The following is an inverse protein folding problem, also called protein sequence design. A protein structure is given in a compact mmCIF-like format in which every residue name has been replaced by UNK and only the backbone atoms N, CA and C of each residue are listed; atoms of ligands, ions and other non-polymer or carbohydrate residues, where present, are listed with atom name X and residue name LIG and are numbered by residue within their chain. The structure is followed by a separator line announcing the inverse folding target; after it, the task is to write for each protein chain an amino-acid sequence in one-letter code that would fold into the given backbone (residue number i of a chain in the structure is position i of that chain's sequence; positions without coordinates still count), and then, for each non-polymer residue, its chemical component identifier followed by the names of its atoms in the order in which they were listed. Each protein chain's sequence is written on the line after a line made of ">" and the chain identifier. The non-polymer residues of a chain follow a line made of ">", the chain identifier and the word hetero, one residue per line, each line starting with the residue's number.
data_IF_220066116345
#
_entry.id   IF_220066116345
#
_cell.length_a   1.000
_cell.length_b   1.000
_cell.length_c   1.000
_cell.angle_alpha   90.00
_cell.angle_beta   90.00
_cell.angle_gamma   90.00
#
_symmetry.space_group_name_H-M   'P 1'
#
loop_
_entity.id
_entity.type
_entity.pdbx_description
1 polymer ?
#
# COMPACT_ATOMS: atom_id res chain seq x y z
N UNK A 1 -4.07 22.39 -25.82
CA UNK A 1 -4.02 22.68 -24.88
C UNK A 1 -4.54 21.55 -23.94
N UNK A 2 -3.75 20.32 -23.59
CA UNK A 2 -4.01 19.29 -23.28
C UNK A 2 -4.18 19.77 -21.51
N UNK A 3 -5.63 19.69 -21.05
CA UNK A 3 -5.90 19.74 -20.17
C UNK A 3 -5.15 18.80 -19.46
N UNK A 4 -4.38 19.42 -18.30
CA UNK A 4 -3.78 18.79 -17.30
C UNK A 4 -4.45 17.41 -16.78
N UNK A 5 -4.34 16.03 -16.93
CA UNK A 5 -5.07 14.91 -16.57
C UNK A 5 -4.20 15.12 -15.10
N UNK A 6 -5.13 15.40 -13.95
CA UNK A 6 -5.05 15.20 -12.91
C UNK A 6 -5.65 14.02 -12.82
N UNK A 7 -4.50 13.23 -11.78
CA UNK A 7 -4.36 11.41 -11.64
C UNK A 7 -6.33 11.55 -10.63
N UNK A 8 -6.74 12.10 -9.70
CA UNK A 8 -7.81 12.24 -9.33
C UNK A 8 -8.83 12.48 -10.04
N UNK A 9 -8.84 13.44 -10.96
CA UNK A 9 -9.92 13.26 -12.24
C UNK A 9 -9.69 12.12 -13.60
N UNK A 10 -9.29 11.53 -13.42
CA UNK A 10 -8.95 10.23 -14.63
C UNK A 10 -10.01 9.27 -14.76
N UNK A 11 -10.76 8.94 -15.70
CA UNK A 11 -11.54 7.19 -15.38
C UNK A 11 -10.43 6.39 -15.76
N UNK A 12 -9.74 5.67 -14.78
CA UNK A 12 -9.20 4.64 -14.68
C UNK A 12 -9.83 3.27 -15.09
N UNK A 13 -9.35 2.49 -16.51
CA UNK A 13 -9.86 1.78 -16.64
C UNK A 13 -8.48 0.40 -16.33
N UNK A 14 -8.91 -0.68 -16.08
CA UNK A 14 -7.73 -1.66 -15.70
C UNK A 14 -7.23 -2.66 -16.95
N UNK A 15 -6.07 -3.19 -17.00
CA UNK A 15 -5.78 -3.53 -18.06
C UNK A 15 -6.21 -5.15 -18.03
N UNK A 16 -7.10 -5.78 -19.31
CA UNK A 16 -6.75 -7.32 -18.83
C UNK A 16 -5.94 -7.95 -18.63
N UNK A 17 -4.37 -7.90 -19.25
CA UNK A 17 -3.48 -8.91 -19.71
C UNK A 17 -2.91 -8.49 -18.01
N UNK A 18 -2.90 -7.25 -17.55
CA UNK A 18 -2.64 -7.46 -16.38
C UNK A 18 -3.22 -6.48 -15.54
N UNK A 19 -3.38 -6.73 -14.62
CA UNK A 19 -4.07 -6.64 -13.60
C UNK A 19 -3.59 -5.53 -11.92
N UNK A 20 -2.65 -5.26 -12.35
CA UNK A 20 -1.67 -4.36 -12.03
C UNK A 20 -1.44 -3.19 -12.87
N UNK A 21 -1.64 -3.45 -14.00
CA UNK A 21 -2.03 -2.01 -14.73
C UNK A 21 -3.28 -0.97 -15.37
N UNK A 22 -3.43 -0.05 -14.90
CA UNK A 22 -4.26 0.87 -15.24
C UNK A 22 -4.14 2.25 -16.40
N UNK A 23 -4.82 2.48 -17.05
CA UNK A 23 -5.16 3.58 -17.89
C UNK A 23 -5.91 4.58 -17.58
N UNK A 24 -5.79 5.97 -17.70
CA UNK A 24 -6.54 6.78 -18.00
C UNK A 24 -7.51 6.85 -19.47
N UNK A 25 -8.77 6.58 -19.37
CA UNK A 25 -8.78 7.00 -21.11
C UNK A 25 -9.13 8.59 -21.26
N UNK A 26 -9.16 9.62 -20.75
CA UNK A 26 -8.93 10.49 -21.00
C UNK A 26 -7.94 10.98 -21.56
N UNK A 27 -6.58 10.64 -21.04
CA UNK A 27 -5.45 11.13 -22.08
C UNK A 27 -4.72 10.00 -21.72
N UNK A 28 -4.85 8.70 -21.84
CA UNK A 28 -3.51 7.56 -22.19
C UNK A 28 -2.70 7.79 -20.63
N UNK A 29 -2.63 8.48 -19.56
CA UNK A 29 -1.37 8.44 -18.70
C UNK A 29 -2.21 6.96 -17.68
N UNK A 30 -0.95 6.25 -17.77
CA UNK A 30 -0.74 4.90 -17.37
C UNK A 30 -0.46 4.98 -15.74
N UNK A 31 -1.12 3.69 -14.97
CA UNK A 31 -0.45 3.94 -13.48
C UNK A 31 -0.29 2.10 -13.15
N UNK A 32 0.54 1.86 -12.09
CA UNK A 32 1.01 0.55 -11.56
C UNK A 32 0.71 0.06 -10.35
N UNK A 33 -0.09 -0.22 -10.28
CA UNK A 33 -0.32 -0.67 -8.96
C UNK A 33 0.04 -1.73 -8.52
N UNK A 34 1.73 -1.67 -7.49
CA UNK A 34 2.88 -2.24 -7.06
C UNK A 34 2.33 -3.13 -5.44
N UNK A 35 0.93 -4.09 -6.14
CA UNK A 35 0.77 -5.24 -4.73
C UNK A 35 1.93 -5.57 -3.99
N UNK A 36 2.64 -6.03 -4.15
CA UNK A 36 3.85 -6.47 -3.88
C UNK A 36 4.40 -6.10 -2.61
N UNK A 37 4.81 -4.52 -2.76
CA UNK A 37 4.93 -3.69 -1.41
C UNK A 37 3.81 -3.72 -1.15
N UNK A 38 2.77 -3.58 -0.81
CA UNK A 38 1.68 -3.73 0.14
C UNK A 38 2.03 -4.75 1.12
N UNK A 39 1.77 -5.96 0.58
CA UNK A 39 2.10 -7.05 1.42
C UNK A 39 3.29 -7.13 1.87
N UNK A 40 4.45 -7.11 1.73
CA UNK A 40 5.74 -6.80 2.44
C UNK A 40 5.37 -5.38 3.85
N UNK A 41 4.27 -4.24 3.65
CA UNK A 41 4.79 -3.89 4.45
C UNK A 41 3.63 -4.08 5.46
N UNK A 42 2.58 -5.21 5.16
CA UNK A 42 1.62 -5.07 6.31
C UNK A 42 2.12 -6.37 7.09
N UNK A 43 3.19 -7.30 6.79
CA UNK A 43 3.57 -8.31 7.42
C UNK A 43 4.68 -7.24 8.13
N UNK A 44 5.70 -6.73 7.75
CA UNK A 44 6.67 -6.03 8.60
C UNK A 44 5.77 -5.04 9.30
N UNK A 45 4.75 -4.63 9.43
CA UNK A 45 3.68 -3.92 10.79
C UNK A 45 3.73 -4.80 11.56
N UNK A 46 2.53 -6.28 11.25
CA UNK A 46 2.18 -7.52 12.53
C UNK A 46 3.64 -8.25 12.83
N UNK A 47 4.42 -7.60 12.31
CA UNK A 47 5.71 -8.23 13.17
C UNK A 47 6.76 -7.22 13.85
N UNK A 48 6.18 -5.96 13.94
CA UNK A 48 6.93 -4.73 14.28
C UNK A 48 5.46 -4.58 15.56
N UNK A 49 4.43 -4.86 15.64
CA UNK A 49 3.37 -4.83 16.23
C UNK A 49 3.45 -5.85 17.87
N UNK A 50 3.66 -7.34 17.31
CA UNK A 50 3.90 -8.32 17.98
C UNK A 50 5.03 -8.33 18.81
N UNK A 51 6.16 -8.02 18.43
CA UNK A 51 7.00 -8.07 19.15
C UNK A 51 7.22 -6.42 20.01
N UNK A 52 6.61 -5.24 19.82
CA UNK A 52 6.57 -4.08 20.58
C UNK A 52 5.70 -5.08 21.83
N UNK A 53 4.67 -5.63 21.75
CA UNK A 53 3.29 -6.35 22.80
C UNK A 53 4.22 -7.02 23.51
N UNK A 54 5.48 -7.90 22.85
CA UNK A 54 6.16 -9.15 23.73
C UNK A 54 7.13 -8.37 24.62
N UNK A 55 7.49 -7.62 24.08
CA UNK A 55 8.47 -6.78 24.85
C UNK A 55 7.85 -5.58 26.17
N UNK A 56 6.76 -4.92 25.68
CA UNK A 56 5.88 -4.39 26.79
C UNK A 56 5.37 -5.14 28.23
N UNK A 57 4.88 -6.53 27.49
CA UNK A 57 4.48 -7.61 28.96
C UNK A 57 5.71 -8.00 29.20
N UNK A 58 7.02 -8.28 28.51
CA UNK A 58 8.26 -8.71 29.56
C UNK A 58 9.08 -7.52 30.61
N UNK A 59 8.92 -6.10 29.84
CA UNK A 59 9.09 -4.86 30.86
C UNK A 59 8.35 -4.80 31.89
N UNK A 60 7.14 -4.98 31.63
CA UNK A 60 5.91 -4.82 32.74
C UNK A 60 5.95 -6.25 33.70
N UNK A 61 6.76 -7.04 33.64
CA UNK A 61 6.46 -8.36 33.98
C UNK A 61 7.73 -7.77 35.23
N UNK A 62 9.12 -7.47 34.72
CA UNK A 62 9.93 -7.54 35.33
C UNK A 62 10.14 -6.00 36.30
N UNK A 63 9.56 -5.02 35.87
CA UNK A 63 9.40 -3.75 37.17
C UNK A 63 8.10 -4.24 37.84
N UNK A 64 7.50 -5.30 37.87
CA UNK A 64 6.07 -5.59 39.00
C UNK A 64 6.72 -6.54 40.27
N UNK A 65 8.00 -6.82 39.59
CA UNK A 65 8.95 -8.06 40.78
C UNK A 65 9.79 -7.16 41.32
#
# INVERSE_FOLDING_TARGET
>A
MQKECNQNNCLWVKDNNNGNHYMCLKCGRERWLNKRRWKLSVLLILLKSGLFIVLKTVLSALFLD
#
